data_IF_304228131715
#
_entry.id   IF_304228131715
#
_cell.length_a   1.000
_cell.length_b   1.000
_cell.length_c   1.000
_cell.angle_alpha   90.00
_cell.angle_beta   90.00
_cell.angle_gamma   90.00
#
_symmetry.space_group_name_H-M   'P 1'
#
loop_
_entity.id
_entity.type
_entity.pdbx_description
1 polymer ?
#
# COMPACT_ATOMS: atom_id res chain seq x y z
N UNK A 1 5.36 2.76 -37.06
CA UNK A 1 5.41 1.77 -35.82
C UNK A 1 5.33 3.43 -34.83
N UNK A 2 4.58 3.00 -33.70
CA UNK A 2 4.89 3.72 -32.64
C UNK A 2 6.12 4.22 -31.81
N UNK A 3 5.99 5.06 -31.48
CA UNK A 3 7.32 5.91 -31.42
C UNK A 3 7.74 5.72 -29.90
N UNK A 4 8.29 4.98 -29.09
CA UNK A 4 9.07 5.52 -27.96
C UNK A 4 8.33 5.96 -27.02
N UNK A 5 7.78 4.87 -25.92
CA UNK A 5 6.89 5.61 -25.07
C UNK A 5 7.11 4.71 -23.94
N UNK A 6 6.29 5.19 -22.69
CA UNK A 6 6.22 4.33 -21.43
C UNK A 6 5.84 2.86 -21.41
N UNK A 7 5.84 2.69 -19.84
CA UNK A 7 5.58 1.09 -19.82
C UNK A 7 3.76 0.58 -20.46
N UNK A 8 2.90 1.74 -20.68
CA UNK A 8 1.95 1.40 -21.07
C UNK A 8 1.98 1.13 -22.46
N UNK A 9 2.90 2.11 -23.27
CA UNK A 9 3.11 2.05 -24.55
C UNK A 9 3.72 0.68 -25.09
N UNK A 10 4.75 0.02 -24.61
CA UNK A 10 5.38 -1.26 -24.61
C UNK A 10 4.40 -1.89 -24.60
N UNK A 11 3.65 -2.10 -23.11
CA UNK A 11 2.92 -3.19 -22.98
C UNK A 11 1.77 -3.24 -24.19
N UNK A 12 0.83 -2.13 -24.32
CA UNK A 12 0.00 -2.47 -25.85
C UNK A 12 0.43 -2.49 -27.24
N UNK A 13 1.97 -2.52 -27.52
CA UNK A 13 2.74 -3.03 -28.03
C UNK A 13 2.42 -4.54 -28.47
N UNK A 14 3.16 -4.98 -27.54
CA UNK A 14 3.49 -6.52 -27.15
C UNK A 14 1.97 -6.89 -27.30
N UNK A 15 0.97 -6.33 -26.33
CA UNK A 15 -0.40 -7.33 -26.74
C UNK A 15 -1.10 -7.03 -27.71
N UNK A 16 -0.87 -6.02 -28.66
CA UNK A 16 -1.83 -5.51 -30.08
C UNK A 16 -0.76 -6.64 -31.07
N UNK A 17 0.61 -6.96 -31.13
CA UNK A 17 1.42 -7.64 -31.91
C UNK A 17 0.63 -9.34 -31.19
N UNK A 18 0.54 -9.55 -30.50
CA UNK A 18 0.08 -10.96 -30.03
C UNK A 18 -1.20 -11.35 -30.59
N UNK A 19 -2.04 -10.51 -30.51
CA UNK A 19 -3.40 -10.37 -31.08
C UNK A 19 -4.68 -11.71 -30.56
N UNK A 20 -4.72 -12.93 -31.49
CA UNK A 20 -5.25 -14.27 -30.97
C UNK A 20 -4.16 -15.25 -30.87
N UNK A 21 -3.16 -15.36 -30.65
CA UNK A 21 -1.99 -16.38 -30.99
C UNK A 21 -1.73 -17.17 -29.73
N UNK A 22 -2.36 -16.40 -28.70
CA UNK A 22 -1.75 -16.83 -27.27
C UNK A 22 -3.04 -17.29 -26.88
N UNK A 23 -3.63 -17.86 -25.85
CA UNK A 23 -4.88 -18.11 -24.49
C UNK A 23 -4.67 -17.34 -23.56
N UNK A 24 -3.18 -16.66 -23.44
CA UNK A 24 -2.84 -16.00 -21.58
C UNK A 24 -1.83 -15.14 -22.17
N UNK A 25 -1.68 -13.92 -21.30
CA UNK A 25 -1.05 -13.04 -21.52
C UNK A 25 -0.53 -12.71 -20.36
N UNK A 26 0.80 -13.29 -19.57
CA UNK A 26 1.26 -12.86 -18.13
C UNK A 26 2.27 -11.19 -18.40
N UNK A 27 1.91 -10.56 -16.90
CA UNK A 27 2.63 -9.41 -16.82
C UNK A 27 3.77 -9.71 -15.79
N UNK A 28 4.97 -9.05 -16.27
CA UNK A 28 6.03 -9.34 -15.09
C UNK A 28 7.10 -7.66 -15.40
N UNK A 29 7.58 -7.33 -14.00
CA UNK A 29 8.46 -6.31 -13.98
C UNK A 29 9.67 -6.79 -13.82
N UNK A 30 10.72 -6.31 -14.74
CA UNK A 30 11.92 -6.41 -15.22
C UNK A 30 12.44 -6.54 -13.73
N UNK A 31 12.38 -5.98 -12.43
CA UNK A 31 13.44 -6.11 -11.31
C UNK A 31 12.40 -7.72 -10.51
N UNK A 32 11.98 -8.41 -11.36
CA UNK A 32 10.84 -9.40 -10.30
C UNK A 32 11.67 -10.45 -10.55
N UNK A 33 12.21 -11.60 -10.12
CA UNK A 33 12.33 -12.84 -10.24
C UNK A 33 11.33 -13.77 -9.34
N UNK A 34 10.71 -14.37 -11.13
CA UNK A 34 9.52 -15.51 -10.88
C UNK A 34 9.94 -16.55 -9.90
N UNK A 35 9.15 -17.49 -9.75
CA UNK A 35 9.53 -18.65 -8.86
C UNK A 35 9.16 -19.71 -10.14
N UNK A 36 10.01 -20.56 -10.50
CA UNK A 36 9.80 -22.14 -11.83
C UNK A 36 8.20 -22.35 -11.94
N UNK A 37 7.54 -22.56 -10.75
CA UNK A 37 5.86 -23.16 -10.61
C UNK A 37 5.06 -21.57 -10.99
N UNK A 38 5.56 -20.80 -11.29
CA UNK A 38 4.51 -19.14 -11.20
C UNK A 38 3.78 -19.04 -11.73
N UNK A 39 4.26 -19.51 -13.19
CA UNK A 39 3.15 -19.11 -14.84
C UNK A 39 2.30 -20.57 -14.43
N UNK A 40 2.72 -21.71 -14.07
CA UNK A 40 1.55 -23.04 -14.10
C UNK A 40 0.78 -23.02 -12.97
N UNK A 41 0.57 -22.18 -11.62
CA UNK A 41 0.00 -22.02 -10.81
C UNK A 41 -1.14 -21.44 -10.87
N UNK A 42 -0.78 -19.84 -12.44
CA UNK A 42 -1.21 -19.01 -12.06
C UNK A 42 -2.57 -19.43 -13.24
N UNK A 43 -2.28 -20.46 -14.25
CA UNK A 43 -2.62 -21.04 -14.96
C UNK A 43 -3.79 -22.11 -14.71
N UNK A 44 -3.45 -22.92 -13.59
CA UNK A 44 -4.20 -23.90 -13.07
C UNK A 44 -5.83 -23.07 -12.31
N UNK A 45 -5.47 -21.45 -12.09
CA UNK A 45 -6.36 -21.07 -11.57
C UNK A 45 -7.35 -20.49 -12.21
N UNK A 46 -6.99 -19.95 -13.45
CA UNK A 46 -7.48 -19.65 -14.52
C UNK A 46 -8.47 -20.44 -15.43
N UNK A 47 -7.75 -21.58 -15.76
CA UNK A 47 -8.52 -23.30 -15.88
C UNK A 47 -9.54 -24.02 -15.83
N UNK A 48 -9.69 -23.33 -14.15
CA UNK A 48 -10.50 -23.79 -12.79
C UNK A 48 -12.10 -23.16 -13.12
N UNK A 49 -12.19 -22.05 -13.70
CA UNK A 49 -13.35 -21.61 -14.21
C UNK A 49 -13.52 -20.59 -14.41
N UNK A 50 -14.30 -20.81 -16.05
CA UNK A 50 -14.31 -19.71 -17.25
C UNK A 50 -14.52 -18.17 -16.64
N UNK A 51 -14.87 -17.88 -16.15
CA UNK A 51 -15.19 -16.95 -15.56
C UNK A 51 -14.51 -16.02 -14.79
N UNK A 52 -13.29 -16.74 -14.45
CA UNK A 52 -11.65 -15.80 -14.02
C UNK A 52 -10.93 -15.18 -15.66
N UNK A 53 -11.30 -14.10 -15.66
CA UNK A 53 -10.91 -13.05 -16.15
C UNK A 53 -9.32 -13.22 -16.04
N UNK A 54 -8.73 -12.90 -14.85
CA UNK A 54 -7.27 -12.76 -14.61
C UNK A 54 -6.90 -13.21 -12.85
N UNK A 55 -5.62 -13.33 -13.03
CA UNK A 55 -5.30 -14.03 -11.33
C UNK A 55 -3.81 -13.31 -10.96
N UNK A 56 -3.57 -13.36 -9.86
CA UNK A 56 -2.13 -12.39 -9.13
C UNK A 56 -1.69 -13.50 -8.79
N UNK A 57 -0.29 -13.28 -8.42
CA UNK A 57 0.16 -14.09 -7.29
C UNK A 57 0.90 -13.53 -5.85
N UNK A 58 1.46 -14.26 -5.03
CA UNK A 58 2.04 -13.92 -3.96
C UNK A 58 3.26 -12.94 -4.35
N UNK A 59 3.58 -11.70 -4.16
CA UNK A 59 4.74 -10.65 -4.59
C UNK A 59 4.98 -10.46 -2.97
N UNK A 60 6.45 -11.12 -3.18
CA UNK A 60 7.51 -10.82 -1.99
C UNK A 60 8.24 -9.51 -2.30
N UNK A 61 8.93 -9.36 -1.29
CA UNK A 61 10.20 -7.86 -1.60
C UNK A 61 11.22 -8.81 -1.21
N UNK A 62 12.04 -8.79 -2.60
CA UNK A 62 13.65 -9.59 -2.81
C UNK A 62 14.48 -8.69 -1.53
N UNK A 63 15.06 -7.59 -1.30
CA UNK A 63 15.34 -6.45 -1.08
C UNK A 63 15.22 -5.99 0.24
N UNK A 64 14.61 -7.46 1.15
CA UNK A 64 13.79 -7.03 2.79
C UNK A 64 15.07 -6.23 3.44
N UNK A 65 16.40 -6.73 3.46
CA UNK A 65 17.65 -6.32 4.29
C UNK A 65 18.60 -5.39 4.01
N UNK A 66 18.04 -4.28 2.90
CA UNK A 66 18.26 -3.23 2.34
C UNK A 66 18.67 -1.74 3.10
N UNK A 67 17.14 -1.93 3.97
CA UNK A 67 17.05 -0.85 4.90
C UNK A 67 14.95 -0.99 5.63
N UNK A 68 15.50 -0.20 6.76
CA UNK A 68 13.74 -0.05 7.66
C UNK A 68 12.74 -0.34 6.27
N UNK A 69 13.10 0.81 5.54
CA UNK A 69 11.47 1.30 4.43
C UNK A 69 11.56 -0.48 3.61
N UNK A 70 12.64 -1.10 2.89
CA UNK A 70 12.82 -2.57 3.02
C UNK A 70 12.06 -3.01 3.29
N UNK A 71 12.08 -3.30 4.34
CA UNK A 71 11.75 -4.37 5.51
C UNK A 71 10.56 -4.14 5.77
N UNK A 72 9.73 -3.13 6.25
CA UNK A 72 8.62 -2.44 6.38
C UNK A 72 6.97 -2.79 5.37
N UNK A 73 8.53 -2.47 4.11
CA UNK A 73 7.56 -3.05 2.58
C UNK A 73 7.36 -3.75 2.55
N UNK A 74 8.11 -5.05 3.46
CA UNK A 74 7.83 -6.96 2.74
C UNK A 74 6.64 -7.27 3.91
N UNK A 75 7.03 -6.95 5.24
CA UNK A 75 5.53 -6.60 6.23
C UNK A 75 4.48 -6.64 5.77
N UNK A 76 4.27 -5.10 5.00
CA UNK A 76 3.47 -4.78 4.47
C UNK A 76 2.69 -5.69 3.45
N UNK A 77 3.33 -5.91 2.31
CA UNK A 77 3.25 -6.77 1.23
C UNK A 77 2.72 -8.22 1.60
N UNK A 78 3.47 -9.18 2.71
CA UNK A 78 2.55 -9.89 2.96
C UNK A 78 1.20 -9.71 3.36
N UNK A 79 1.14 -8.76 4.13
CA UNK A 79 -0.50 -8.54 4.97
C UNK A 79 -1.25 -8.35 3.31
N UNK A 80 -0.47 -7.44 2.62
CA UNK A 80 -1.49 -6.85 1.28
C UNK A 80 -1.83 -8.31 0.14
N UNK A 81 -0.95 -8.56 -0.23
CA UNK A 81 -1.10 -10.20 -0.21
C UNK A 81 -2.21 -11.51 0.54
N UNK A 82 -1.61 -11.69 1.30
CA UNK A 82 -1.83 -12.72 2.10
C UNK A 82 -3.23 -12.80 2.81
N UNK A 83 -3.33 -11.44 3.23
CA UNK A 83 -4.87 -11.11 3.66
C UNK A 83 -5.79 -10.54 2.85
N UNK A 84 -5.38 -9.17 2.56
CA UNK A 84 -6.43 -7.94 1.91
C UNK A 84 -6.75 -9.00 0.39
N UNK A 85 -5.90 -9.39 -0.58
CA UNK A 85 -6.13 -10.06 -1.90
C UNK A 85 -6.40 -11.32 -1.71
N UNK A 86 -6.16 -12.06 -0.63
CA UNK A 86 -6.55 -12.91 -0.75
C UNK A 86 -8.22 -13.28 0.38
N UNK A 87 -8.93 -12.28 0.67
CA UNK A 87 -10.09 -12.09 1.24
C UNK A 87 -10.87 -11.60 0.16
N UNK A 88 -10.27 -10.56 -1.15
CA UNK A 88 -10.81 -9.77 -2.40
C UNK A 88 -10.86 -11.31 -3.07
N UNK A 89 -9.93 -12.15 -3.57
CA UNK A 89 -10.03 -13.45 -4.19
C UNK A 89 -11.14 -14.41 -3.57
N UNK A 90 -11.41 -14.73 -2.51
CA UNK A 90 -12.55 -14.99 -2.12
C UNK A 90 -13.89 -14.49 -2.69
N UNK A 91 -14.02 -13.35 -3.00
CA UNK A 91 -15.38 -12.36 -3.18
C UNK A 91 -15.30 -11.94 -4.99
N UNK A 92 -14.16 -12.98 -5.46
CA UNK A 92 -13.90 -12.95 -7.07
C UNK A 92 -13.86 -11.56 -7.05
N UNK A 93 -13.28 -10.37 -6.31
CA UNK A 93 -13.19 -9.13 -6.70
C UNK A 93 -11.83 -8.02 -6.16
N UNK A 94 -10.54 -9.07 -6.64
CA UNK A 94 -9.38 -8.81 -7.03
C UNK A 94 -9.45 -7.32 -7.31
N UNK A 95 -9.11 -6.13 -6.68
CA UNK A 95 -9.03 -4.90 -7.59
C UNK A 95 -7.66 -4.25 -7.99
N UNK A 96 -6.72 -4.58 -7.68
CA UNK A 96 -5.78 -4.74 -8.53
C UNK A 96 -4.66 -6.35 -8.40
N UNK A 97 -4.43 -6.92 -9.59
CA UNK A 97 -3.47 -7.48 -10.06
C UNK A 97 -2.53 -7.07 -10.27
N UNK A 98 -1.27 -7.45 -9.62
CA UNK A 98 0.30 -6.65 -9.42
C UNK A 98 1.02 -6.52 -10.52
N UNK A 99 1.37 -5.73 -11.19
CA UNK A 99 2.49 -6.12 -12.20
C UNK A 99 3.44 -6.78 -12.26
N UNK A 100 4.23 -7.06 -11.41
CA UNK A 100 5.08 -8.13 -11.03
C UNK A 100 4.29 -9.31 -11.42
N UNK A 101 3.46 -10.06 -10.94
CA UNK A 101 3.39 -11.47 -10.88
C UNK A 101 1.59 -11.41 -11.39
N UNK A 102 1.38 -11.06 -12.37
CA UNK A 102 -0.45 -11.63 -13.29
C UNK A 102 -0.97 -12.31 -14.47
N UNK A 103 -1.58 -12.39 -14.47
CA UNK A 103 -1.76 -13.76 -15.98
C UNK A 103 -3.07 -13.15 -16.20
N UNK A 104 -3.41 -13.08 -17.58
CA UNK A 104 -4.96 -12.39 -17.89
C UNK A 104 -5.22 -13.40 -18.71
N UNK A 105 -6.48 -13.99 -19.52
CA UNK A 105 -6.83 -14.53 -20.71
C UNK A 105 -6.89 -13.50 -21.23
N UNK A 106 -6.52 -13.64 -22.78
CA UNK A 106 -6.19 -12.95 -23.64
C UNK A 106 -7.18 -12.27 -24.53
N UNK A 107 -8.07 -13.54 -25.23
CA UNK A 107 -9.46 -13.28 -25.46
C UNK A 107 -10.58 -11.91 -24.86
N UNK A 108 -10.23 -12.10 -23.50
CA UNK A 108 -10.78 -11.01 -23.01
C UNK A 108 -10.26 -9.48 -22.99
N UNK A 109 -8.80 -9.62 -22.65
CA UNK A 109 -7.35 -8.48 -22.75
C UNK A 109 -8.01 -7.32 -23.84
N UNK A 110 -7.87 -8.80 -25.32
CA UNK A 110 -7.95 -8.34 -26.84
C UNK A 110 -9.10 -6.84 -26.70
N UNK A 111 -10.68 -7.80 -26.30
CA UNK A 111 -11.68 -6.76 -26.30
C UNK A 111 -11.56 -5.59 -25.75
N UNK A 112 -11.19 -5.12 -24.37
CA UNK A 112 -11.01 -3.79 -23.83
C UNK A 112 -9.33 -2.91 -24.48
N UNK A 113 -8.44 -3.88 -24.94
CA UNK A 113 -6.90 -3.33 -24.84
C UNK A 113 -7.16 -1.54 -25.71
N UNK A 114 -7.86 -1.53 -26.46
CA UNK A 114 -7.77 0.14 -26.78
C UNK A 114 -8.35 1.33 -25.85
N UNK A 115 -9.30 0.50 -25.15
CA UNK A 115 -10.25 1.23 -24.65
C UNK A 115 -9.05 1.27 -23.07
N UNK A 116 -8.54 0.18 -22.77
CA UNK A 116 -6.89 0.67 -21.61
C UNK A 116 -6.03 1.09 -21.67
N UNK A 117 -5.53 1.30 -23.07
CA UNK A 117 -4.56 1.68 -23.62
C UNK A 117 -4.62 3.36 -23.72
N UNK A 118 -5.87 3.86 -24.66
CA UNK A 118 -6.43 5.39 -24.29
C UNK A 118 -6.98 6.15 -23.17
N UNK A 119 -7.13 5.50 -22.04
CA UNK A 119 -7.45 5.71 -20.73
C UNK A 119 -7.06 7.58 -20.15
N UNK A 120 -8.10 8.26 -19.93
CA UNK A 120 -8.05 9.69 -20.04
C UNK A 120 -9.05 9.53 -18.87
N UNK A 121 -8.51 10.77 -17.98
CA UNK A 121 -8.81 11.10 -16.67
C UNK A 121 -8.73 12.54 -16.65
N UNK A 122 -10.01 13.61 -16.23
CA UNK A 122 -10.10 14.54 -16.78
C UNK A 122 -9.57 15.52 -17.81
N UNK A 123 -9.68 14.60 -18.59
CA UNK A 123 -8.99 15.60 -20.14
C UNK A 123 -7.81 14.77 -20.51
N UNK A 124 -6.83 14.33 -19.39
CA UNK A 124 -5.27 14.23 -19.85
C UNK A 124 -4.93 12.21 -20.01
N UNK A 125 -3.93 12.34 -20.60
CA UNK A 125 -4.10 10.65 -20.30
C UNK A 125 -3.27 10.39 -19.29
N UNK A 126 -3.50 8.99 -18.78
CA UNK A 126 -3.34 8.45 -17.40
C UNK A 126 -1.57 7.94 -18.18
N UNK A 127 -0.58 8.04 -17.27
CA UNK A 127 0.93 7.66 -17.77
C UNK A 127 1.26 6.70 -16.73
N UNK A 128 0.34 6.17 -15.34
CA UNK A 128 0.48 5.32 -14.62
C UNK A 128 -0.70 4.11 -13.81
N UNK A 129 -0.84 3.24 -13.60
CA UNK A 129 -1.32 2.54 -13.16
C UNK A 129 -2.00 1.33 -13.82
N UNK A 130 -1.37 1.30 -14.75
CA UNK A 130 -1.59 0.29 -15.45
C UNK A 130 -2.17 -1.19 -15.59
N UNK A 131 -1.60 -1.48 -14.04
CA UNK A 131 -1.68 -3.10 -13.47
C UNK A 131 -3.30 -2.63 -13.04
N UNK A 132 -3.33 -2.05 -12.56
CA UNK A 132 -5.12 -1.44 -12.14
C UNK A 132 -6.27 -1.32 -12.63
N UNK A 133 -5.67 -0.52 -13.89
CA UNK A 133 -6.75 -0.26 -14.64
C UNK A 133 -6.76 -1.38 -15.67
N UNK A 134 -6.18 -2.03 -16.01
CA UNK A 134 -6.30 -3.79 -16.34
C UNK A 134 -7.37 -4.47 -15.87
N UNK A 135 -6.63 -4.80 -14.41
CA UNK A 135 -7.88 -4.91 -13.61
C UNK A 135 -9.04 -4.58 -13.85
N UNK A 136 -9.20 -3.50 -13.38
CA UNK A 136 -10.83 -2.60 -13.76
C UNK A 136 -11.13 -2.95 -15.01
N UNK A 137 -10.34 -3.01 -16.33
CA UNK A 137 -11.26 -3.35 -17.17
C UNK A 137 -11.82 -4.86 -17.17
N UNK A 138 -10.91 -5.68 -16.46
CA UNK A 138 -11.40 -7.12 -16.68
C UNK A 138 -12.84 -7.25 -15.29
N UNK A 139 -12.50 -6.30 -14.63
CA UNK A 139 -13.64 -6.48 -13.77
C UNK A 139 -14.83 -5.37 -14.25
N UNK A 140 -14.70 -4.60 -15.04
CA UNK A 140 -16.25 -3.93 -15.96
C UNK A 140 -16.69 -4.69 -17.16
N UNK A 141 -15.96 -6.03 -17.02
CA UNK A 141 -16.77 -7.00 -18.09
C UNK A 141 -17.33 -7.73 -16.85
N UNK A 142 -17.18 -7.61 -16.16
CA UNK A 142 -18.06 -8.99 -15.42
C UNK A 142 -17.53 -10.31 -15.05
N UNK A 143 -15.99 -9.99 -15.21
CA UNK A 143 -15.49 -10.99 -14.77
C UNK A 143 -14.88 -11.33 -13.54
N UNK A 144 -14.85 -12.28 -12.86
CA UNK A 144 -13.69 -12.11 -11.88
C UNK A 144 -12.29 -12.42 -11.46
N UNK A 145 -11.56 -11.86 -10.88
CA UNK A 145 -10.39 -11.47 -10.63
C UNK A 145 -9.76 -11.80 -9.52
N UNK A 146 -8.61 -13.37 -9.65
CA UNK A 146 -8.52 -13.79 -8.75
C UNK A 146 -7.08 -13.25 -8.14
N UNK A 147 -6.55 -14.10 -7.10
CA UNK A 147 -5.40 -14.59 -6.22
C UNK A 147 -4.96 -16.06 -5.81
N UNK A 148 -3.71 -16.21 -6.09
CA UNK A 148 -3.31 -17.53 -5.27
C UNK A 148 -2.02 -17.43 -4.79
N UNK A 149 -1.72 -18.04 -3.23
CA UNK A 149 -0.66 -17.83 -2.43
C UNK A 149 0.43 -18.77 -3.06
N UNK A 150 -0.04 -19.91 -4.14
CA UNK A 150 1.00 -20.58 -4.23
C UNK A 150 1.39 -20.31 -5.49
N UNK A 151 1.50 -19.34 -6.56
CA UNK A 151 2.29 -18.40 -7.48
C UNK A 151 3.41 -17.68 -6.52
N UNK A 152 4.46 -17.71 -6.59
CA UNK A 152 4.94 -16.58 -5.84
C UNK A 152 6.07 -15.48 -6.83
N UNK A 153 6.34 -14.26 -6.77
CA UNK A 153 7.59 -13.77 -7.16
C UNK A 153 8.09 -13.16 -5.99
N UNK A 154 9.74 -12.37 -6.60
CA UNK A 154 10.39 -11.61 -5.79
C UNK A 154 10.59 -10.27 -6.16
N UNK A 155 10.53 -9.30 -6.20
CA UNK A 155 10.59 -8.39 -6.67
C UNK A 155 11.27 -6.97 -5.65
N UNK A 156 12.05 -6.05 -6.37
CA UNK A 156 12.44 -5.47 -5.47
C UNK A 156 11.92 -3.82 -4.75
N UNK A 157 11.88 -3.37 -3.70
CA UNK A 157 11.22 -2.11 -3.35
C UNK A 157 12.58 -1.12 -3.34
N UNK A 158 11.99 -0.18 -2.79
CA UNK A 158 13.16 1.88 -3.01
C UNK A 158 13.59 1.40 -1.57
N UNK A 159 14.77 1.13 -1.36
CA UNK A 159 15.45 1.12 0.00
C UNK A 159 15.34 2.73 0.57
N UNK A 160 15.05 3.62 -0.15
CA UNK A 160 15.49 4.76 0.53
C UNK A 160 14.10 5.48 0.56
N UNK A 161 13.69 6.14 1.92
CA UNK A 161 12.27 6.79 2.35
C UNK A 161 11.83 7.96 1.27
N UNK A 162 12.77 8.53 0.90
CA UNK A 162 11.93 9.99 -0.43
C UNK A 162 11.53 9.18 -1.48
N UNK A 163 12.31 8.29 -2.00
CA UNK A 163 11.68 7.32 -3.35
C UNK A 163 10.63 6.14 -3.42
N UNK A 164 10.38 5.70 -2.00
CA UNK A 164 9.89 5.04 -1.60
C UNK A 164 8.53 5.95 -1.13
N UNK A 165 8.07 7.02 -0.77
CA UNK A 165 7.56 8.23 -0.66
C UNK A 165 6.69 8.11 -1.92
N UNK A 166 7.71 8.89 -3.02
CA UNK A 166 7.46 8.85 -4.00
C UNK A 166 6.78 8.02 -4.86
N UNK A 167 7.06 6.95 -4.79
CA UNK A 167 6.03 5.49 -5.23
C UNK A 167 4.97 5.26 -4.26
N UNK A 168 4.63 5.14 -3.10
CA UNK A 168 3.16 5.28 -2.64
C UNK A 168 2.63 6.44 -3.15
N UNK A 169 3.16 7.81 -3.47
CA UNK A 169 2.29 9.46 -3.52
C UNK A 169 1.74 8.98 -5.03
N UNK A 170 2.11 8.01 -5.49
CA UNK A 170 2.19 7.70 -7.10
C UNK A 170 1.27 6.24 -7.39
N UNK A 171 1.13 5.64 -6.59
CA UNK A 171 0.49 4.59 -6.85
C UNK A 171 -0.98 4.98 -5.85
N UNK A 172 -1.13 5.88 -4.76
CA UNK A 172 -2.48 6.22 -4.41
C UNK A 172 -3.11 7.40 -5.28
N UNK A 173 -2.06 7.81 -5.72
CA UNK A 173 -2.89 8.88 -7.32
C UNK A 173 -4.01 7.75 -8.43
N UNK A 174 -3.09 6.90 -8.52
CA UNK A 174 -3.76 5.79 -9.67
C UNK A 174 -5.09 5.16 -8.58
N UNK A 175 -4.75 4.83 -7.38
CA UNK A 175 -5.86 4.24 -6.42
C UNK A 175 -7.20 5.61 -6.71
N UNK A 176 -7.46 6.13 -6.15
CA UNK A 176 -8.27 7.16 -6.56
C UNK A 176 -8.58 7.06 -7.63
N UNK A 177 -8.27 6.92 -8.67
CA UNK A 177 -8.80 7.66 -9.78
C UNK A 177 -9.59 6.01 -10.41
N UNK A 178 -8.48 5.15 -10.42
CA UNK A 178 -9.25 3.37 -10.51
C UNK A 178 -10.36 3.45 -9.40
N UNK A 179 -10.15 3.95 -8.22
CA UNK A 179 -11.54 4.08 -7.58
C UNK A 179 -13.04 4.11 -7.65
N UNK A 180 -12.44 5.85 -8.11
CA UNK A 180 -13.87 6.43 -9.06
C UNK A 180 -14.67 5.79 -10.54
N UNK A 181 -13.14 5.04 -11.51
CA UNK A 181 -13.81 4.14 -12.25
C UNK A 181 -14.02 2.29 -12.06
N UNK A 182 -13.99 1.92 -10.60
CA UNK A 182 -14.12 0.73 -10.25
C UNK A 182 -16.13 0.89 -9.60
N UNK A 183 -16.53 2.17 -9.46
CA UNK A 183 -17.40 2.76 -8.64
C UNK A 183 -18.72 2.56 -10.00
N UNK A 184 -18.28 2.32 -11.14
CA UNK A 184 -19.04 2.59 -12.17
C UNK A 184 -19.87 0.89 -12.49
N UNK A 185 -19.07 -0.22 -11.83
CA UNK A 185 -19.11 -1.70 -12.06
C UNK A 185 -19.77 -2.36 -11.07
N UNK A 186 -19.75 -1.98 -9.75
CA UNK A 186 -19.79 -2.36 -8.59
C UNK A 186 -20.90 -3.22 -8.40
N UNK A 187 -21.71 -3.12 -9.10
CA UNK A 187 -23.16 -3.61 -9.76
C UNK A 187 -23.07 -5.18 -10.05
N UNK A 188 -22.14 -5.26 -11.04
CA UNK A 188 -21.56 -6.15 -11.29
C UNK A 188 -21.00 -7.63 -10.65
N UNK A 189 -20.84 -7.43 -9.21
CA UNK A 189 -19.65 -7.61 -8.48
C UNK A 189 -20.52 -8.29 -6.99
N UNK A 190 -19.70 -8.67 -6.08
CA UNK A 190 -20.12 -9.20 -4.75
C UNK A 190 -20.04 -7.74 -3.94
N UNK A 191 -21.15 -7.96 -3.23
CA UNK A 191 -20.88 -6.26 -2.04
C UNK A 191 -20.38 -6.35 -1.23
N UNK A 192 -19.39 -7.29 -0.90
CA UNK A 192 -17.97 -7.23 -0.79
C UNK A 192 -16.83 -6.03 -1.33
N UNK A 193 -17.40 -5.92 -2.59
CA UNK A 193 -16.33 -5.05 -3.32
C UNK A 193 -16.39 -3.63 -3.25
N UNK A 194 -18.02 -2.88 -3.37
CA UNK A 194 -18.48 -1.47 -3.11
C UNK A 194 -18.09 -1.32 -1.30
N UNK A 195 -18.08 -2.56 -0.33
CA UNK A 195 -17.51 -2.37 1.36
C UNK A 195 -16.44 -1.88 1.20
N UNK A 196 -15.01 -3.08 0.84
CA UNK A 196 -13.70 -2.64 1.12
C UNK A 196 -13.29 -1.29 0.37
N UNK A 197 -13.87 -1.00 -0.67
CA UNK A 197 -14.09 0.41 -1.37
C UNK A 197 -14.31 1.52 -0.45
N UNK A 198 -15.12 1.58 -0.18
CA UNK A 198 -15.70 2.44 0.58
C UNK A 198 -15.19 2.82 2.02
N UNK A 199 -14.74 1.51 2.61
CA UNK A 199 -13.68 1.64 3.85
C UNK A 199 -12.59 2.29 3.58
N UNK A 200 -11.84 1.46 2.87
CA UNK A 200 -10.10 1.69 2.60
C UNK A 200 -10.52 2.97 1.91
N UNK A 201 -11.59 3.97 1.21
CA UNK A 201 -11.66 4.95 0.14
C UNK A 201 -11.68 6.09 1.44
N UNK A 202 -12.56 5.62 2.79
CA UNK A 202 -12.90 6.78 2.99
C UNK A 202 -12.88 7.16 4.60
N UNK A 203 -12.78 5.76 5.40
CA UNK A 203 -12.05 5.37 6.89
C UNK A 203 -10.95 6.48 6.88
N UNK A 204 -9.84 6.83 5.87
CA UNK A 204 -8.54 7.54 6.53
C UNK A 204 -8.89 8.52 6.67
N UNK A 205 -9.84 9.56 6.12
CA UNK A 205 -10.50 10.64 6.40
C UNK A 205 -10.80 10.98 7.87
N UNK A 206 -11.48 9.70 8.03
CA UNK A 206 -12.55 9.84 9.55
C UNK A 206 -11.47 9.61 10.59
N UNK A 207 -10.40 9.02 10.40
CA UNK A 207 -8.77 9.49 11.37
C UNK A 207 -8.31 10.31 11.48
N UNK A 208 -7.89 11.29 9.96
CA UNK A 208 -7.24 12.54 10.19
C UNK A 208 -8.33 13.30 10.76
N UNK A 209 -9.34 13.66 10.54
CA UNK A 209 -10.39 14.45 11.35
C UNK A 209 -10.34 14.41 12.50
N UNK A 210 -10.74 13.16 12.96
CA UNK A 210 -10.29 12.72 14.05
C UNK A 210 -9.14 13.07 14.96
N UNK A 211 -8.16 12.73 14.49
CA UNK A 211 -7.05 12.88 15.17
C UNK A 211 -6.15 14.39 14.57
N UNK A 212 -6.55 15.29 14.17
CA UNK A 212 -6.72 16.83 14.08
C UNK A 212 -8.00 17.54 14.97
N UNK A 213 -8.94 16.85 15.43
CA UNK A 213 -9.79 17.20 16.46
C UNK A 213 -9.24 17.13 18.09
N UNK A 214 -8.70 16.13 18.12
CA UNK A 214 -8.61 15.68 19.24
C UNK A 214 -6.62 16.51 19.72
N UNK A 215 -6.35 16.90 18.30
CA UNK A 215 -4.92 17.35 18.69
C UNK A 215 -5.42 19.39 19.44
N UNK A 216 -6.24 19.57 18.75
CA UNK A 216 -6.56 21.08 18.92
C UNK A 216 -7.64 21.40 19.60
N UNK A 217 -8.57 20.52 20.02
CA UNK A 217 -9.80 20.33 21.29
C UNK A 217 -9.82 19.45 22.32
N UNK A 218 -9.05 18.26 22.21
CA UNK A 218 -8.86 17.54 23.16
C UNK A 218 -7.98 17.40 24.61
N UNK A 219 -8.00 17.17 25.46
CA UNK A 219 -6.93 17.10 26.71
C UNK A 219 -5.52 16.39 26.37
N UNK A 220 -4.88 16.62 27.19
CA UNK A 220 -3.24 15.64 26.78
C UNK A 220 -3.74 14.33 26.92
N UNK A 221 -4.73 13.92 27.61
CA UNK A 221 -5.05 12.32 27.62
C UNK A 221 -5.51 11.86 26.46
N UNK A 222 -6.48 12.64 25.84
CA UNK A 222 -7.21 12.36 24.64
C UNK A 222 -6.49 12.09 23.84
N UNK A 223 -5.33 13.26 23.70
CA UNK A 223 -3.84 12.83 22.31
C UNK A 223 -2.96 11.95 22.51
N UNK A 224 -3.01 11.08 24.22
CA UNK A 224 -2.19 10.54 24.56
C UNK A 224 -2.97 8.74 24.16
N UNK A 225 -4.14 8.97 24.50
CA UNK A 225 -5.22 7.70 24.18
C UNK A 225 -5.21 7.95 22.95
N UNK A 226 -5.21 8.12 21.49
CA UNK A 226 -5.76 8.16 20.30
C UNK A 226 -4.13 7.66 20.33
N UNK A 227 -2.94 7.95 20.67
CA UNK A 227 -1.74 7.44 19.70
C UNK A 227 -1.82 6.17 20.61
N UNK A 228 -2.23 5.71 21.90
CA UNK A 228 -2.38 4.67 22.51
C UNK A 228 -3.24 3.55 21.28
N UNK A 229 -4.39 4.06 21.10
CA UNK A 229 -5.61 2.99 20.34
C UNK A 229 -4.74 2.65 19.40
N UNK A 230 -4.13 4.04 18.12
CA UNK A 230 -3.76 3.58 17.08
C UNK A 230 -2.33 2.49 17.04
N UNK A 231 -1.70 2.59 18.46
CA UNK A 231 -0.29 1.29 18.83
C UNK A 231 -0.99 0.26 18.93
N UNK A 232 -2.12 -0.12 19.63
CA UNK A 232 -2.96 -1.28 19.85
C UNK A 232 -3.36 -1.68 18.75
N UNK A 233 -4.07 -0.77 18.15
CA UNK A 233 -4.52 -1.82 16.46
C UNK A 233 -3.24 -2.22 15.92
N UNK A 234 -2.23 -1.33 15.98
CA UNK A 234 -1.23 -2.01 14.68
C UNK A 234 -0.67 -3.17 15.25
N UNK A 235 -0.51 -3.27 16.86
CA UNK A 235 -0.33 -4.59 17.67
C UNK A 235 -1.54 -5.92 17.34
N UNK A 236 -2.63 -5.18 17.26
CA UNK A 236 -3.65 -6.71 17.25
C UNK A 236 -3.78 -7.75 15.75
N UNK A 237 -3.29 -6.07 14.84
CA UNK A 237 -3.13 -6.32 13.34
C UNK A 237 -1.55 -7.79 13.16
N UNK A 238 -0.36 -6.67 13.79
CA UNK A 238 0.85 -7.40 13.77
C UNK A 238 0.43 -8.53 14.49
N UNK A 239 -0.48 -9.23 16.22
CA UNK A 239 -0.30 -10.58 16.61
C UNK A 239 -0.80 -11.09 15.41
N UNK A 240 -2.32 -10.82 14.89
CA UNK A 240 -3.25 -11.79 14.06
C UNK A 240 -1.82 -12.07 12.52
N UNK A 241 -1.34 -11.50 12.29
CA UNK A 241 -0.35 -12.13 11.30
C UNK A 241 0.56 -12.72 11.94
N UNK A 242 0.68 -12.40 12.90
CA UNK A 242 2.03 -13.58 13.37
C UNK A 242 1.57 -14.92 13.57
N UNK A 243 0.34 -14.86 13.70
CA UNK A 243 -0.39 -16.39 13.87
C UNK A 243 -0.58 -16.97 12.76
N UNK A 244 -1.36 -15.75 11.63
CA UNK A 244 -1.17 -16.40 10.42
C UNK A 244 -0.11 -17.13 9.20
N UNK A 245 0.68 -16.20 9.55
CA UNK A 245 1.96 -16.73 8.81
C UNK A 245 3.18 -17.66 9.78
N UNK A 246 2.73 -18.07 10.76
CA UNK A 246 3.42 -18.59 11.82
C UNK A 246 4.85 -18.53 12.01
N UNK A 247 4.91 -17.01 11.98
CA UNK A 247 6.21 -16.50 12.20
C UNK A 247 6.15 -14.45 12.99
N UNK A 248 7.03 -15.12 14.30
CA UNK A 248 7.08 -13.60 14.96
C UNK A 248 6.94 -12.72 13.87
N UNK A 249 8.43 -12.76 13.56
CA UNK A 249 8.76 -11.42 12.35
C UNK A 249 7.56 -10.48 12.21
N UNK A 250 6.48 -10.70 11.85
CA UNK A 250 5.40 -10.06 12.19
C UNK A 250 4.78 -9.06 12.57
N UNK A 251 5.51 -9.44 14.27
CA UNK A 251 5.61 -7.98 15.36
C UNK A 251 5.96 -7.22 14.73
N UNK A 252 6.75 -6.98 14.06
CA UNK A 252 7.21 -5.57 13.58
C UNK A 252 6.26 -4.41 12.80
N UNK A 253 5.59 -5.44 12.08
CA UNK A 253 4.13 -4.77 11.16
C UNK A 253 3.30 -3.88 12.40
N UNK A 254 3.63 -3.67 13.55
CA UNK A 254 3.08 -2.64 14.22
C UNK A 254 3.77 -1.40 14.39
N UNK A 255 5.09 -1.61 13.95
CA UNK A 255 5.38 -0.38 13.79
C UNK A 255 5.05 0.60 12.36
N UNK A 256 4.41 -0.37 11.15
CA UNK A 256 3.95 0.39 10.28
C UNK A 256 3.07 1.31 10.28
N UNK A 257 1.98 1.12 11.34
CA UNK A 257 0.94 2.49 11.83
C UNK A 257 1.84 3.48 12.16
N UNK A 258 2.54 4.15 12.91
CA UNK A 258 4.03 5.05 12.32
C UNK A 258 3.83 5.54 11.24
N UNK A 259 4.62 4.52 10.40
CA UNK A 259 5.05 5.31 9.17
C UNK A 259 4.03 5.73 8.21
N UNK A 260 2.31 4.88 8.00
CA UNK A 260 0.82 4.83 7.77
C UNK A 260 0.47 6.54 8.20
N UNK A 261 0.68 6.86 9.33
CA UNK A 261 0.10 7.87 10.10
C UNK A 261 1.12 9.12 9.69
N UNK A 262 2.19 9.36 10.04
CA UNK A 262 3.18 9.97 9.88
C UNK A 262 3.50 10.71 8.13
N UNK A 263 3.44 9.52 7.41
CA UNK A 263 4.08 9.62 5.74
C UNK A 263 2.37 9.06 4.46
N UNK A 264 2.13 7.71 4.43
CA UNK A 264 0.95 7.51 3.42
C UNK A 264 -0.33 8.31 3.92
N UNK A 265 -0.74 8.78 4.70
CA UNK A 265 -1.91 9.37 5.27
C UNK A 265 -1.69 10.41 4.50
N UNK A 266 -0.49 11.64 5.41
CA UNK A 266 -0.61 12.77 4.84
C UNK A 266 -0.18 12.82 3.01
N UNK A 267 0.53 11.73 2.51
CA UNK A 267 0.43 11.48 1.03
C UNK A 267 -0.97 11.69 0.23
N UNK A 268 -1.80 10.90 1.21
CA UNK A 268 -2.91 10.65 -0.05
C UNK A 268 -3.57 11.83 -0.18
N UNK A 269 -3.89 13.09 0.90
CA UNK A 269 -4.35 14.45 0.45
C UNK A 269 -3.53 15.32 -0.90
N UNK A 270 -2.50 14.54 -0.46
CA UNK A 270 -1.26 15.27 -1.52
C UNK A 270 -1.53 14.60 -3.10
N UNK A 271 -2.02 13.28 -2.92
CA UNK A 271 -2.13 12.53 -4.23
C UNK A 271 -3.08 13.03 -4.56
N UNK A 272 -4.29 12.94 -4.04
CA UNK A 272 -6.16 13.77 -4.42
C UNK A 272 -5.59 15.05 -5.46
N UNK A 273 -5.02 16.12 -4.77
CA UNK A 273 -4.86 17.10 -5.02
C UNK A 273 -4.27 17.53 -6.05
N UNK A 274 -3.10 16.46 -6.35
CA UNK A 274 -2.23 16.28 -7.44
C UNK A 274 -2.74 15.08 -8.59
N UNK A 275 -3.94 14.52 -8.31
CA UNK A 275 -4.12 13.21 -9.62
C UNK A 275 -4.41 13.41 -10.85
N UNK A 276 -4.56 14.58 -10.91
CA UNK A 276 -4.31 15.24 -12.76
C UNK A 276 -2.88 15.59 -13.03
N UNK A 277 -1.86 15.52 -12.57
CA UNK A 277 -0.34 15.61 -12.48
C UNK A 277 0.41 14.45 -13.39
N UNK A 278 0.64 14.38 -14.84
CA UNK A 278 1.04 13.24 -15.04
C UNK A 278 3.05 13.13 -15.54
N UNK A 279 3.36 14.15 -14.38
CA UNK A 279 4.82 14.95 -14.28
C UNK A 279 5.69 13.91 -13.69
N UNK A 280 5.04 12.50 -12.78
CA UNK A 280 5.87 12.19 -11.78
C UNK A 280 5.87 11.02 -12.01
N UNK A 281 6.57 10.36 -13.43
CA UNK A 281 7.41 9.55 -13.79
C UNK A 281 8.48 8.67 -13.17
N UNK A 282 8.62 8.05 -13.37
CA UNK A 282 9.86 6.93 -12.90
C UNK A 282 11.07 7.16 -13.10
N UNK A 283 11.53 7.68 -12.05
CA UNK A 283 12.87 8.11 -12.45
C UNK A 283 14.01 6.83 -12.38
N UNK A 284 14.95 6.63 -13.52
CA UNK A 284 15.62 5.27 -13.47
C UNK A 284 15.98 5.38 -11.45
N UNK A 285 16.15 3.38 -11.48
CA UNK A 285 16.78 3.50 -9.72
C UNK A 285 18.30 3.65 -9.42
N UNK A 286 19.15 4.23 -11.10
CA UNK A 286 20.23 4.98 -10.08
C UNK A 286 20.49 6.17 -9.72
N UNK A 287 19.30 7.25 -10.77
CA UNK A 287 19.73 8.72 -10.33
C UNK A 287 19.25 9.21 -8.59
N UNK A 288 19.62 9.89 -8.56
CA UNK A 288 19.60 10.62 -6.97
C UNK A 288 18.20 11.11 -7.38
N UNK A 289 16.71 10.79 -6.44
CA UNK A 289 15.58 11.54 -7.01
C UNK A 289 15.57 12.87 -6.04
N UNK A 290 16.20 13.77 -7.00
CA UNK A 290 15.53 15.60 -6.68
C UNK A 290 14.58 15.68 -6.34
N UNK A 291 13.70 15.37 -6.40
CA UNK A 291 12.31 15.61 -5.97
C UNK A 291 11.27 15.45 -4.81
N UNK A 292 12.01 16.57 -4.03
CA UNK A 292 11.60 16.75 -2.47
C UNK A 292 9.82 17.22 -2.40
N UNK A 293 8.89 17.27 -3.28
CA UNK A 293 7.77 17.94 -3.15
C UNK A 293 7.20 16.74 -2.52
N UNK A 294 6.94 15.13 -2.82
CA UNK A 294 6.50 14.75 -1.53
C UNK A 294 6.58 14.78 0.00
N UNK A 295 7.77 15.27 0.37
CA UNK A 295 7.64 15.86 1.85
C UNK A 295 6.88 16.68 1.96
N UNK A 296 6.75 18.05 1.07
CA UNK A 296 5.35 18.90 1.52
C UNK A 296 4.22 18.20 2.26
N UNK A 297 3.49 17.70 1.77
CA UNK A 297 1.89 17.27 2.21
C UNK A 297 2.71 16.47 4.19
N UNK A 298 4.03 15.80 4.73
CA UNK A 298 4.08 15.40 5.74
C UNK A 298 5.25 16.70 6.67
N UNK A 299 5.32 18.07 5.82
CA UNK A 299 5.87 19.14 7.20
C UNK A 299 4.55 19.80 7.28
N UNK A 300 3.50 19.62 6.11
CA UNK A 300 2.37 20.14 6.45
C UNK A 300 1.56 19.74 7.62
N UNK A 301 1.07 18.63 7.63
CA UNK A 301 0.93 17.50 8.35
C UNK A 301 1.29 17.62 9.73
N UNK A 302 3.03 17.45 10.20
CA UNK A 302 3.70 17.99 10.86
C UNK A 302 3.24 19.23 11.58
N UNK A 303 3.18 20.36 10.81
CA UNK A 303 3.11 21.52 11.51
C UNK A 303 1.65 21.85 12.01
N UNK A 304 0.57 21.15 11.62
CA UNK A 304 -0.94 20.91 12.17
C UNK A 304 -0.60 20.58 13.10
N UNK A 305 -0.32 19.51 13.40
CA UNK A 305 -0.33 18.24 14.87
C UNK A 305 0.66 18.74 15.85
N UNK A 306 1.74 19.75 15.54
CA UNK A 306 2.66 20.56 16.34
C UNK A 306 2.01 21.55 17.15
N UNK A 307 1.58 22.80 16.31
CA UNK A 307 0.48 23.55 16.43
C UNK A 307 -0.52 23.30 17.50
N UNK A 308 -1.34 22.65 17.29
CA UNK A 308 -2.22 21.82 17.71
C UNK A 308 -1.69 20.92 19.00
N UNK A 309 -0.94 20.16 19.52
CA UNK A 309 -0.27 19.94 20.82
C UNK A 309 0.44 21.06 21.29
N UNK A 310 1.47 22.15 20.90
CA UNK A 310 1.78 23.40 21.29
C UNK A 310 0.94 24.01 22.43
N UNK A 311 -0.59 24.07 21.48
CA UNK A 311 -2.11 25.04 21.90
C UNK A 311 -2.53 24.26 23.22
N UNK A 312 -2.58 22.98 22.76
CA UNK A 312 -3.24 22.50 23.66
C UNK A 312 -2.46 22.11 24.83
N UNK A 313 -1.17 21.84 24.90
CA UNK A 313 -0.44 22.31 26.40
C UNK A 313 -0.19 23.41 26.51
N UNK A 314 -0.26 24.37 26.49
CA UNK A 314 -0.57 26.09 26.60
C UNK A 314 -2.00 25.82 27.26
N UNK A 315 -2.73 25.46 26.48
CA UNK A 315 -4.73 25.74 27.39
C UNK A 315 -4.67 25.04 28.55
N UNK A 316 -3.63 23.71 28.66
CA UNK A 316 -3.71 22.97 29.75
C UNK A 316 -3.03 23.42 30.92
N UNK A 317 -1.90 24.28 30.57
CA UNK A 317 -0.87 25.05 31.59
C UNK A 317 -1.55 25.91 32.50
N UNK A 318 -2.70 26.15 32.04
CA UNK A 318 -4.10 27.34 32.41
C UNK A 318 -5.08 26.96 33.48
N UNK A 319 -4.76 25.34 32.91
CA UNK A 319 -5.91 24.76 33.76
C UNK A 319 -5.81 24.43 35.13
N UNK A 320 -6.92 24.48 36.16
CA UNK A 320 -6.31 24.07 37.66
C UNK A 320 -5.94 22.80 37.49
N UNK A 321 -4.84 22.45 37.74
CA UNK A 321 -4.57 21.08 38.45
C UNK A 321 -4.67 20.15 39.32
N UNK A 322 -5.09 21.22 40.53
CA UNK A 322 -5.58 20.85 41.83
C UNK A 322 -6.92 19.86 41.83
N UNK A 323 -7.82 19.95 40.92
CA UNK A 323 -8.95 19.43 40.70
C UNK A 323 -8.72 17.83 40.73
N UNK A 324 -9.91 17.28 41.67
CA UNK A 324 -9.71 15.40 41.48
C UNK A 324 -9.53 14.82 39.68
N UNK A 325 -10.72 15.55 39.04
CA UNK A 325 -10.28 15.30 38.06
C UNK A 325 -9.10 15.34 36.76
N UNK A 326 -8.45 16.65 37.21
CA UNK A 326 -6.73 16.74 36.40
C UNK A 326 -6.14 16.14 37.55
N UNK A 327 -5.89 15.63 38.97
CA UNK A 327 -5.44 14.60 39.28
C UNK A 327 -5.35 13.37 38.75
N UNK A 328 -6.41 12.73 38.96
CA UNK A 328 -6.61 11.08 37.88
C UNK A 328 -6.05 11.69 36.67
N UNK A 329 -6.20 12.27 36.16
CA UNK A 329 -5.66 12.71 34.05
C UNK A 329 -4.37 12.76 34.47
N UNK A 330 -3.31 13.18 35.55
CA UNK A 330 -1.50 13.09 35.46
C UNK A 330 -1.38 11.36 35.82
N UNK A 331 -1.95 10.95 36.31
CA UNK A 331 -1.70 9.23 36.79
C UNK A 331 -1.88 8.91 35.18
N UNK A 332 -3.02 8.95 34.46
CA UNK A 332 -2.75 8.83 33.20
C UNK A 332 -2.22 8.38 32.39
N UNK A 333 -1.43 10.04 32.13
CA UNK A 333 -0.77 10.79 31.72
C UNK A 333 0.44 10.03 31.83
N UNK A 334 1.16 9.38 32.92
CA UNK A 334 2.04 8.98 33.32
C UNK A 334 2.57 7.40 33.14
N UNK A 335 0.97 6.93 33.54
CA UNK A 335 1.56 5.78 32.96
C UNK A 335 1.15 5.16 31.49
N UNK A 336 0.51 6.13 30.71
CA UNK A 336 0.27 5.60 29.75
C UNK A 336 1.43 6.50 28.48
N UNK A 337 2.18 7.44 28.73
CA UNK A 337 3.17 7.63 28.12
C UNK A 337 4.26 6.68 28.60
N UNK A 338 4.56 6.64 29.57
CA UNK A 338 5.41 5.29 29.74
C UNK A 338 5.37 4.09 29.19
N UNK A 339 4.02 3.82 29.01
CA UNK A 339 3.65 2.69 28.31
C UNK A 339 3.87 2.71 26.60
N UNK A 340 3.91 3.85 26.84
CA UNK A 340 3.93 4.05 25.07
C UNK A 340 5.31 4.31 24.66
N UNK A 341 6.06 4.85 25.54
CA UNK A 341 7.86 5.19 25.38
C UNK A 341 8.67 3.55 25.19
N UNK A 342 8.29 3.05 26.69
CA UNK A 342 8.90 1.48 26.70
C UNK A 342 8.54 1.02 25.57
N UNK A 343 7.27 1.07 25.09
CA UNK A 343 6.80 0.02 23.39
C UNK A 343 7.71 0.43 22.64
N UNK A 344 7.47 1.57 22.11
CA UNK A 344 8.85 2.09 21.24
C UNK A 344 10.04 1.52 21.07
N UNK A 345 10.76 2.10 22.34
CA UNK A 345 11.90 1.61 23.21
C UNK A 345 12.09 0.42 23.09
N UNK A 346 11.29 -0.86 23.24
CA UNK A 346 11.47 -2.09 23.20
C UNK A 346 11.27 -2.65 21.90
N UNK A 347 10.67 -2.18 20.82
CA UNK A 347 10.21 -2.67 19.39
C UNK A 347 11.64 -2.02 18.72
N UNK A 348 11.60 -1.02 19.15
CA UNK A 348 13.01 -0.52 18.26
C UNK A 348 14.20 -1.18 18.73
N UNK A 349 14.73 -1.35 19.93
CA UNK A 349 15.86 -2.34 20.12
C UNK A 349 15.32 -3.53 19.67
N UNK A 350 14.27 -4.37 19.68
CA UNK A 350 14.07 -5.54 19.02
C UNK A 350 14.70 -5.81 17.54
N UNK A 351 14.29 -4.70 16.75
CA UNK A 351 14.70 -4.47 15.29
C UNK A 351 16.23 -4.87 15.11
N UNK A 352 16.68 -3.27 16.05
CA UNK A 352 18.47 -3.80 15.73
C UNK A 352 18.83 -4.76 15.75
N UNK A 353 18.24 -5.70 17.43
CA UNK A 353 19.05 -6.83 17.83
C UNK A 353 18.88 -7.66 16.86
N UNK A 354 17.36 -8.37 16.87
CA UNK A 354 17.17 -9.30 15.98
C UNK A 354 16.90 -9.53 14.68
N UNK A 355 16.96 -8.14 14.20
CA UNK A 355 16.20 -8.12 12.50
C UNK A 355 17.80 -7.45 11.77
N UNK A 356 18.74 -6.37 11.73
CA UNK A 356 19.38 -5.66 11.87
C UNK A 356 20.96 -6.40 11.72
N UNK A 357 21.02 -7.28 12.98
CA UNK A 357 22.29 -7.69 13.73
C UNK A 357 23.37 -7.02 13.30
N UNK A 358 23.40 -6.11 14.20
CA UNK A 358 24.81 -5.01 14.72
C UNK A 358 25.54 -4.95 14.08
N UNK A 359 25.59 -4.16 12.87
CA UNK A 359 26.90 -4.42 11.93
C UNK A 359 27.09 -5.37 10.74
N UNK A 360 25.81 -4.68 9.88
CA UNK A 360 25.89 -6.30 8.13
C UNK A 360 25.91 -5.40 7.02
N UNK A 361 26.96 -5.23 6.61
CA UNK A 361 27.50 -5.41 5.16
C UNK A 361 25.93 -5.20 4.16
N UNK A 362 25.54 -4.51 3.07
CA UNK A 362 24.45 -4.48 2.20
C UNK A 362 25.44 -5.27 1.08
N UNK A 363 24.27 -7.15 0.85
CA UNK A 363 24.45 -8.06 -0.13
C UNK A 363 24.35 -7.02 -1.65
N UNK A 364 25.60 -7.68 -1.89
CA UNK A 364 25.30 -7.01 -3.42
C UNK A 364 24.64 -8.03 -4.30
N UNK A 365 23.97 -9.57 -4.15
CA UNK A 365 23.46 -9.90 -5.03
C UNK A 365 22.27 -11.21 -3.66
N UNK A 366 21.15 -11.41 -4.06
CA UNK A 366 20.10 -11.89 -3.43
C UNK A 366 20.03 -13.17 -3.56
N UNK A 367 19.90 -14.47 -3.14
CA UNK A 367 19.77 -15.36 -3.56
C UNK A 367 18.27 -16.15 -3.07
N UNK A 368 17.51 -16.18 -4.12
CA UNK A 368 16.54 -16.85 -3.83
C UNK A 368 16.02 -18.46 -3.51
N UNK A 369 16.41 -19.00 -2.55
CA UNK A 369 15.90 -20.23 -2.64
C UNK A 369 14.79 -20.54 -3.01
N UNK A 370 14.55 -20.77 -4.43
CA UNK A 370 13.13 -21.06 -4.86
C UNK A 370 13.32 -22.95 -4.49
#
# INVERSE_FOLDING_TARGET
MQKWGGKREVMYTAFKALGDSVDYIQVCDSDTKLDPLATVELCKVLESNQKYGAVGGDVKILNLKDSYISFMSSLRYWMAFNVERACQSFFNCVSCISGPLGLYRNDLLQQFLESWYNQKFLGTHCTFGDDRHLTNRMLSLGYATKYTARSKCYTETPAQFLRWLNQQTRWTKSYFREWLYNALWWHKHSLWMPYEAIVSGIFPFFVTATVIKLFWTGSLWDILWVLCCIQIIGLVKAAYACLLRKNFIMIFMSLYSMLYMTSLLPAKYFAILTMNKSSWGTSGRRKIVGNYIPLLPLSIWAAILLAGLCYTIYRESKADWTQPAKQLEIKFLIYGSVAYVVYWLFMIFLYWVWFRRLCRKRSQSYDVSV
#
